data_IF_693291030378
#
_entry.id   IF_693291030378
#
_cell.length_a   1.000
_cell.length_b   1.000
_cell.length_c   1.000
_cell.angle_alpha   90.00
_cell.angle_beta   90.00
_cell.angle_gamma   90.00
#
_symmetry.space_group_name_H-M   'P 1'
#
loop_
_entity.id
_entity.type
_entity.pdbx_description
1 polymer ?
#
# COMPACT_ATOMS: atom_id res chain seq x y z
N UNK A 1 12.44 -9.03 9.64
CA UNK A 1 11.08 -9.05 9.14
C UNK A 1 11.11 -7.89 8.29
N UNK A 2 10.27 -8.16 6.75
CA UNK A 2 9.66 -7.01 6.24
C UNK A 2 8.07 -7.42 5.52
N UNK A 3 7.16 -6.72 5.54
CA UNK A 3 6.32 -6.96 5.11
C UNK A 3 5.84 -6.18 3.69
N UNK A 4 6.73 -5.27 3.26
CA UNK A 4 6.56 -4.24 1.71
C UNK A 4 7.45 -4.87 0.79
N UNK A 5 6.28 -5.71 0.07
CA UNK A 5 6.52 -6.08 -0.97
C UNK A 5 8.11 -6.20 -1.76
N UNK A 6 8.36 -4.81 -2.17
CA UNK A 6 9.53 -4.68 -2.94
C UNK A 6 10.93 -4.37 -2.02
N UNK A 7 10.72 -3.47 -1.20
CA UNK A 7 11.81 -3.61 0.22
C UNK A 7 12.28 -5.45 0.95
N UNK A 8 11.14 -6.37 0.78
CA UNK A 8 11.62 -7.99 0.78
C UNK A 8 11.87 -8.30 -0.35
N UNK A 9 11.40 -8.10 -1.42
CA UNK A 9 12.67 -8.93 -1.88
C UNK A 9 13.77 -8.03 -2.51
N UNK A 10 13.93 -6.56 -2.25
CA UNK A 10 15.76 -6.40 -2.52
C UNK A 10 16.16 -7.26 -1.08
N UNK A 11 15.72 -7.04 -0.13
CA UNK A 11 16.51 -7.62 1.33
C UNK A 11 16.57 -9.31 0.75
N UNK A 12 16.26 -9.73 0.13
CA UNK A 12 16.46 -11.24 -0.43
C UNK A 12 16.97 -10.87 -1.27
N UNK A 13 17.40 -10.49 -2.38
CA UNK A 13 18.18 -10.33 -3.53
C UNK A 13 19.94 -9.98 -2.81
N UNK A 14 19.64 -9.30 -1.46
CA UNK A 14 21.30 -8.88 -1.05
C UNK A 14 21.67 -10.39 -0.06
N UNK A 15 21.00 -11.29 -0.25
CA UNK A 15 20.98 -12.49 0.43
C UNK A 15 20.55 -12.86 2.07
N UNK A 16 19.84 -11.66 2.98
CA UNK A 16 18.76 -11.53 3.66
C UNK A 16 17.88 -13.06 4.03
N UNK A 17 18.05 -13.33 4.58
CA UNK A 17 16.55 -13.46 5.49
C UNK A 17 15.91 -13.43 5.70
N UNK A 18 14.45 -13.31 5.24
CA UNK A 18 13.17 -12.59 4.79
C UNK A 18 11.90 -13.18 5.50
N UNK A 19 11.32 -12.95 6.14
CA UNK A 19 9.95 -13.22 6.43
C UNK A 19 8.88 -12.12 6.67
N UNK A 20 7.86 -12.24 6.52
CA UNK A 20 6.60 -11.42 6.43
C UNK A 20 6.21 -11.24 8.49
N UNK A 21 6.14 -12.77 8.79
CA UNK A 21 5.94 -12.68 9.99
C UNK A 21 7.29 -13.31 10.80
N UNK A 22 7.91 -12.69 11.81
CA UNK A 22 8.61 -13.89 13.15
C UNK A 22 8.19 -14.83 13.77
N UNK A 23 8.77 -16.01 13.89
CA UNK A 23 8.34 -17.40 14.73
C UNK A 23 9.34 -17.28 15.52
N UNK A 24 9.30 -17.90 16.97
CA UNK A 24 10.48 -18.20 17.83
C UNK A 24 10.96 -17.52 18.52
N UNK A 25 11.68 -17.70 19.55
CA UNK A 25 12.38 -16.79 20.47
C UNK A 25 13.97 -16.18 19.83
N UNK A 26 14.66 -14.85 19.97
CA UNK A 26 15.15 -14.41 19.56
C UNK A 26 16.06 -13.67 20.84
N UNK A 27 17.10 -13.04 21.12
CA UNK A 27 18.50 -12.85 21.44
C UNK A 27 18.69 -11.27 21.29
N UNK A 28 18.02 -11.15 20.51
CA UNK A 28 17.94 -9.14 20.42
C UNK A 28 16.78 -8.79 19.28
N UNK A 29 16.67 -7.62 19.19
CA UNK A 29 15.83 -7.13 17.89
C UNK A 29 15.98 -5.41 17.45
N UNK A 30 16.09 -5.30 16.33
CA UNK A 30 16.12 -3.94 16.00
C UNK A 30 15.34 -3.75 15.10
N UNK A 31 14.52 -2.47 15.35
CA UNK A 31 13.06 -1.63 15.24
C UNK A 31 13.67 -0.43 14.39
N UNK A 32 13.35 -0.54 13.05
CA UNK A 32 13.41 0.34 12.65
C UNK A 32 11.85 1.56 12.46
N UNK A 33 11.28 2.33 12.95
CA UNK A 33 10.49 3.20 13.46
C UNK A 33 9.85 3.57 11.98
N UNK A 34 8.91 3.17 11.63
CA UNK A 34 7.68 3.80 10.83
C UNK A 34 7.12 5.01 11.56
N UNK A 35 6.41 6.03 10.25
CA UNK A 35 6.10 7.11 11.08
C UNK A 35 4.84 7.55 11.61
N UNK A 36 4.31 6.49 11.39
CA UNK A 36 2.51 6.25 12.19
C UNK A 36 3.05 6.06 13.57
N UNK A 37 2.71 6.33 14.79
CA UNK A 37 2.92 6.13 15.98
C UNK A 37 2.42 4.97 16.55
N UNK A 38 0.81 4.92 16.11
CA UNK A 38 0.26 3.72 16.41
C UNK A 38 1.06 2.12 15.86
N UNK A 39 1.48 2.62 14.59
CA UNK A 39 2.43 1.47 13.88
C UNK A 39 3.94 1.07 14.66
N UNK A 40 4.73 2.48 14.93
CA UNK A 40 6.02 1.84 15.68
C UNK A 40 5.60 1.64 16.91
N UNK A 41 4.35 1.93 17.56
CA UNK A 41 4.15 1.26 18.76
C UNK A 41 3.91 -0.35 18.54
N UNK A 42 2.87 -0.98 18.02
CA UNK A 42 2.72 -1.87 17.81
C UNK A 42 4.05 -2.63 16.96
N UNK A 43 4.74 -1.89 16.39
CA UNK A 43 6.25 -3.36 15.77
C UNK A 43 7.11 -3.60 17.34
N UNK A 44 7.23 -2.50 18.03
CA UNK A 44 7.91 -2.68 19.02
C UNK A 44 7.17 -3.35 20.18
N UNK A 45 5.75 -3.60 20.36
CA UNK A 45 4.77 -4.41 21.10
C UNK A 45 5.22 -6.31 20.70
N UNK A 46 5.45 -6.22 18.81
CA UNK A 46 5.72 -7.45 18.67
C UNK A 46 6.80 -7.38 18.97
N UNK A 47 7.96 -6.91 18.51
CA UNK A 47 9.57 -7.24 18.85
C UNK A 47 9.70 -7.88 20.09
N UNK A 48 9.25 -6.83 20.96
CA UNK A 48 8.66 -7.53 22.53
C UNK A 48 8.46 -9.20 22.69
N UNK A 49 7.37 -9.70 21.60
CA UNK A 49 6.63 -10.31 22.42
C UNK A 49 7.68 -11.96 21.78
N UNK A 50 9.04 -11.45 20.96
CA UNK A 50 9.52 -12.56 20.75
C UNK A 50 11.45 -12.71 21.91
N UNK A 51 10.86 -11.41 22.48
CA UNK A 51 12.50 -11.69 23.08
C UNK A 51 11.88 -11.82 24.92
N UNK A 52 13.10 -12.86 25.19
CA UNK A 52 13.59 -13.10 26.82
C UNK A 52 13.40 -11.72 27.55
N UNK A 53 13.56 -11.51 28.72
CA UNK A 53 13.68 -10.39 29.82
C UNK A 53 15.60 -10.26 30.20
N UNK A 54 15.62 -9.42 29.96
CA UNK A 54 16.93 -9.12 29.80
C UNK A 54 17.98 -8.63 28.30
N UNK A 55 16.87 -9.17 27.43
CA UNK A 55 17.13 -9.20 25.67
C UNK A 55 17.05 -7.77 25.28
N UNK A 56 18.32 -7.22 24.51
CA UNK A 56 18.31 -6.12 23.61
C UNK A 56 17.55 -5.55 22.89
N UNK A 57 16.73 -4.65 23.07
CA UNK A 57 15.69 -3.88 21.88
C UNK A 57 16.73 -2.88 21.63
N UNK A 58 16.73 -2.85 20.25
CA UNK A 58 17.22 -1.46 19.81
C UNK A 58 16.63 -1.02 18.64
N UNK A 59 16.15 0.33 19.01
CA UNK A 59 15.39 1.66 18.29
C UNK A 59 15.81 2.27 17.65
N UNK A 60 15.85 2.23 16.14
CA UNK A 60 15.90 2.98 15.00
C UNK A 60 15.42 3.95 14.38
N UNK A 61 15.11 4.92 14.17
CA UNK A 61 14.70 6.20 13.18
C UNK A 61 15.16 7.34 13.31
N UNK A 62 14.48 8.09 11.89
CA UNK A 62 14.63 9.49 11.34
C UNK A 62 13.79 10.39 12.98
N UNK A 63 14.38 11.75 12.79
CA UNK A 63 13.63 12.61 13.75
C UNK A 63 12.35 13.20 13.15
N UNK A 64 12.14 12.64 11.99
CA UNK A 64 10.87 12.88 11.05
C UNK A 64 9.94 11.18 10.88
N UNK A 65 10.23 10.28 12.28
CA UNK A 65 9.54 9.65 12.29
C UNK A 65 9.23 9.39 13.89
N UNK A 66 9.37 10.67 14.43
CA UNK A 66 9.04 10.43 16.05
C UNK A 66 10.20 10.13 16.58
N UNK A 67 11.47 9.67 16.48
CA UNK A 67 12.14 9.13 17.79
C UNK A 67 12.17 9.60 18.80
N UNK A 68 12.38 10.39 18.78
CA UNK A 68 12.69 11.55 19.95
C UNK A 68 11.77 11.60 20.82
N UNK A 69 10.25 11.84 20.27
CA UNK A 69 9.29 11.22 21.25
C UNK A 69 8.91 9.69 21.71
N UNK A 70 9.00 9.09 20.73
CA UNK A 70 9.44 7.60 21.21
C UNK A 70 10.40 7.36 22.29
N UNK A 71 11.54 7.54 22.19
CA UNK A 71 12.61 7.76 23.03
C UNK A 71 12.22 8.23 24.76
N UNK A 72 11.38 9.14 24.31
CA UNK A 72 10.59 9.37 25.54
C UNK A 72 9.69 9.28 26.53
N UNK A 73 9.19 8.49 25.78
CA UNK A 73 8.32 7.33 25.94
C UNK A 73 8.76 5.59 26.82
N UNK A 74 10.06 5.17 25.66
CA UNK A 74 10.70 4.06 26.19
C UNK A 74 11.39 4.45 27.52
N UNK A 75 11.78 5.65 27.88
CA UNK A 75 12.85 5.75 29.34
C UNK A 75 11.81 6.21 30.35
N UNK A 76 9.90 6.07 30.34
CA UNK A 76 8.87 6.35 31.27
C UNK A 76 8.76 4.38 31.37
N UNK A 77 9.69 3.46 30.45
CA UNK A 77 9.01 2.75 30.63
C UNK A 77 10.04 1.96 31.04
N UNK A 78 11.45 1.83 30.68
CA UNK A 78 12.13 0.51 30.27
C UNK A 78 13.44 1.24 30.80
N UNK A 79 14.73 1.45 31.00
CA UNK A 79 16.50 1.48 30.89
C UNK A 79 16.36 2.00 29.51
N UNK A 80 16.96 2.97 29.63
CA UNK A 80 17.32 3.40 27.94
C UNK A 80 18.92 3.86 27.77
N UNK A 81 19.25 3.08 27.00
CA UNK A 81 21.25 3.24 27.24
C UNK A 81 21.55 3.51 25.50
N UNK A 82 22.62 3.35 25.68
CA UNK A 82 23.57 3.43 24.09
C UNK A 82 23.01 4.39 23.01
N UNK A 83 22.68 5.32 23.43
CA UNK A 83 22.22 6.89 22.51
C UNK A 83 22.83 6.93 21.17
N UNK A 84 22.57 6.56 20.64
CA UNK A 84 23.83 7.72 19.44
C UNK A 84 22.95 8.22 18.38
N UNK A 85 23.47 9.33 17.94
CA UNK A 85 22.74 10.18 16.79
C UNK A 85 23.47 10.25 15.61
N UNK A 86 22.95 10.37 14.67
CA UNK A 86 23.73 10.59 13.66
C UNK A 86 22.82 11.20 11.86
N UNK A 87 23.29 12.02 11.23
CA UNK A 87 22.24 12.40 10.09
C UNK A 87 20.48 12.53 10.57
N UNK A 88 20.19 13.19 11.69
CA UNK A 88 18.59 13.27 11.99
C UNK A 88 18.35 12.55 12.64
N UNK A 89 18.91 11.20 12.55
CA UNK A 89 18.48 9.94 13.06
C UNK A 89 18.92 9.90 14.51
N UNK A 90 18.64 8.82 15.11
CA UNK A 90 18.86 8.27 16.53
C UNK A 90 18.77 6.63 16.32
N UNK A 91 19.31 5.73 17.39
CA UNK A 91 19.40 4.23 17.28
C UNK A 91 19.65 4.25 18.65
N UNK A 92 19.16 3.87 19.80
CA UNK A 92 19.30 3.31 20.72
C UNK A 92 18.29 2.28 21.55
N UNK A 93 19.29 1.71 22.90
CA UNK A 93 19.32 0.13 23.10
C UNK A 93 18.07 0.75 24.73
N UNK A 94 17.29 -0.54 24.75
CA UNK A 94 16.62 -0.71 25.41
C UNK A 94 16.68 -2.06 26.12
N UNK A 95 16.77 -2.25 27.37
CA UNK A 95 17.03 -3.95 28.35
C UNK A 95 16.06 -3.74 28.70
N UNK A 96 15.51 -5.41 27.77
CA UNK A 96 13.93 -5.77 28.55
C UNK A 96 13.85 -5.88 29.73
N UNK A 97 12.26 -5.20 30.68
CA UNK A 97 12.55 -5.45 32.14
C UNK A 97 11.66 -6.99 32.20
N UNK A 98 10.91 -7.49 32.93
CA UNK A 98 10.07 -8.46 33.40
C UNK A 98 8.71 -8.05 32.69
N UNK A 99 7.99 -9.21 32.09
CA UNK A 99 6.82 -9.22 31.54
C UNK A 99 6.15 -8.25 31.89
N UNK A 100 5.18 -7.91 30.72
CA UNK A 100 3.82 -6.63 31.79
C UNK A 100 4.78 -5.14 31.71
N UNK A 101 5.57 -4.46 30.90
CA UNK A 101 6.30 -3.96 31.24
C UNK A 101 5.92 -2.46 30.07
N UNK A 102 5.31 -2.90 29.00
CA UNK A 102 4.61 -2.27 28.09
C UNK A 102 3.27 -1.85 28.43
N UNK A 103 2.50 -1.22 27.90
CA UNK A 103 1.21 -1.29 27.41
C UNK A 103 0.53 -1.98 27.15
N UNK A 104 -0.56 -2.33 27.28
CA UNK A 104 -1.13 -2.88 26.14
C UNK A 104 -1.95 -2.84 25.46
N UNK A 105 -2.02 -1.25 24.80
CA UNK A 105 -3.03 -0.47 23.84
C UNK A 105 -1.76 -0.34 22.88
N UNK A 106 -0.74 -0.87 23.17
CA UNK A 106 0.46 -1.07 22.16
C UNK A 106 0.89 -2.28 21.49
N UNK A 107 -0.44 -3.04 21.55
CA UNK A 107 -0.34 -4.33 20.90
C UNK A 107 -1.25 -4.08 19.58
N UNK A 108 -0.67 -4.38 18.12
CA UNK A 108 -1.17 -4.51 17.07
C UNK A 108 -2.49 -4.70 17.39
N UNK A 109 -3.92 -4.14 17.50
CA UNK A 109 -5.38 -5.03 17.32
C UNK A 109 -6.00 -4.94 15.68
N UNK A 110 -6.82 -5.51 15.85
CA UNK A 110 -7.59 -5.50 14.48
C UNK A 110 -8.36 -4.21 15.25
N UNK A 111 -9.01 -3.24 14.14
CA UNK A 111 -10.37 -2.74 14.43
C UNK A 111 -11.29 -2.42 13.16
N UNK A 112 -12.58 -2.10 13.37
CA UNK A 112 -13.39 -1.78 12.76
C UNK A 112 -13.39 -0.45 12.05
N UNK A 113 -12.51 -0.67 10.94
CA UNK A 113 -13.20 0.52 10.03
C UNK A 113 -13.92 0.67 8.96
N UNK A 114 -14.46 -0.14 8.56
CA UNK A 114 -16.09 0.06 7.89
C UNK A 114 -17.46 -1.55 8.52
N UNK A 115 -18.43 -0.95 8.10
CA UNK A 115 -19.45 -2.04 8.98
C UNK A 115 -18.71 -3.57 8.34
N UNK A 116 -18.34 -4.66 9.40
CA UNK A 116 -18.19 -5.67 9.12
C UNK A 116 -16.54 -6.33 8.36
N UNK A 117 -15.63 -4.80 8.14
CA UNK A 117 -14.39 -4.64 7.57
C UNK A 117 -13.32 -4.12 8.85
N UNK A 118 -12.07 -4.78 8.70
CA UNK A 118 -11.58 -4.84 10.29
C UNK A 118 -10.20 -4.22 8.90
N UNK A 119 -9.21 -3.10 9.92
CA UNK A 119 -8.12 -2.75 9.68
C UNK A 119 -7.07 -3.09 10.77
N UNK A 120 -5.78 -2.52 10.52
CA UNK A 120 -4.56 -2.77 11.83
C UNK A 120 -4.20 -1.66 11.46
N UNK A 121 -3.40 -0.83 12.72
CA UNK A 121 -2.31 0.57 12.50
C UNK A 121 -1.29 0.16 11.80
N UNK A 122 -1.18 1.13 10.97
CA UNK A 122 -0.13 1.37 9.45
C UNK A 122 -0.68 1.35 8.17
N UNK A 123 -1.55 0.15 8.27
CA UNK A 123 -2.43 0.08 6.85
C UNK A 123 -2.71 1.29 6.25
N UNK A 124 -2.61 1.46 5.03
CA UNK A 124 -3.47 2.77 4.42
C UNK A 124 -5.04 2.97 4.82
N UNK A 125 -4.87 4.25 5.10
CA UNK A 125 -6.61 4.91 5.42
C UNK A 125 -7.31 3.63 7.08
N UNK A 126 -6.44 3.52 7.75
CA UNK A 126 -6.99 2.44 8.75
C UNK A 126 -7.96 3.19 9.62
N UNK A 127 -8.31 4.00 9.50
CA UNK A 127 -9.42 4.38 10.38
C UNK A 127 -10.98 4.59 9.41
N UNK A 128 -11.31 4.34 8.26
CA UNK A 128 -11.73 4.18 7.96
C UNK A 128 -11.63 4.15 6.16
N UNK A 129 -13.09 4.15 5.36
CA UNK A 129 -13.08 3.93 3.81
C UNK A 129 -11.89 5.56 3.28
N UNK A 130 -11.36 5.73 2.64
CA UNK A 130 -10.42 6.57 1.77
C UNK A 130 -11.64 7.44 0.68
N UNK A 131 -11.42 8.76 1.31
CA UNK A 131 -12.51 9.38 0.37
C UNK A 131 -12.39 9.74 -0.93
N UNK A 132 -11.21 9.20 -1.29
CA UNK A 132 -10.74 9.08 -2.74
C UNK A 132 -11.39 7.55 -3.45
N UNK A 133 -10.94 6.35 -2.83
CA UNK A 133 -11.62 5.37 -3.03
C UNK A 133 -12.86 5.26 -2.83
N UNK A 134 -14.22 6.41 -2.23
CA UNK A 134 -15.23 6.47 -2.45
C UNK A 134 -15.50 7.06 -3.53
N UNK A 135 -15.02 8.26 -3.08
CA UNK A 135 -15.57 8.95 -5.15
C UNK A 135 -14.95 7.95 -6.48
N UNK A 136 -13.85 7.36 -5.94
CA UNK A 136 -13.75 6.71 -7.79
C UNK A 136 -14.87 5.17 -7.53
N UNK A 137 -15.41 4.59 -6.73
CA UNK A 137 -16.68 3.66 -6.57
C UNK A 137 -17.71 4.15 -7.00
N UNK A 138 -18.11 5.41 -6.56
CA UNK A 138 -19.54 6.10 -7.40
C UNK A 138 -19.32 6.24 -8.79
N UNK A 139 -17.98 6.75 -9.23
CA UNK A 139 -17.89 6.92 -10.51
C UNK A 139 -17.69 5.85 -11.51
N UNK A 140 -18.01 4.39 -10.87
CA UNK A 140 -17.96 3.46 -11.88
C UNK A 140 -19.13 2.98 -12.54
N UNK A 141 -19.19 3.01 -13.28
CA UNK A 141 -20.16 2.74 -14.41
C UNK A 141 -21.01 1.65 -13.77
N UNK A 142 -21.91 0.93 -14.08
CA UNK A 142 -23.22 0.20 -13.54
C UNK A 142 -22.69 -1.13 -13.74
N UNK A 143 -22.64 -1.15 -15.09
CA UNK A 143 -21.87 -2.52 -15.92
C UNK A 143 -20.27 -2.93 -15.76
N UNK A 144 -19.85 -3.25 -15.01
CA UNK A 144 -18.23 -3.80 -15.15
C UNK A 144 -17.72 -4.62 -15.97
N UNK A 145 -16.48 -4.75 -16.80
CA UNK A 145 -16.05 -6.37 -17.20
C UNK A 145 -15.89 -6.99 -16.27
N UNK A 146 -15.53 -8.26 -17.38
CA UNK A 146 -15.75 -9.68 -15.93
C UNK A 146 -14.34 -9.88 -15.24
N UNK A 147 -13.46 -9.50 -15.80
CA UNK A 147 -11.69 -9.48 -15.12
C UNK A 147 -11.10 -8.51 -15.11
N UNK A 148 -11.05 -8.19 -13.65
CA UNK A 148 -10.42 -6.68 -13.26
C UNK A 148 -9.59 -7.00 -12.02
N UNK A 149 -8.48 -5.61 -12.36
CA UNK A 149 -7.48 -5.57 -11.29
C UNK A 149 -7.83 -4.40 -10.40
N UNK A 150 -7.52 -4.69 -9.03
CA UNK A 150 -7.46 -3.99 -8.21
C UNK A 150 -5.97 -3.30 -7.69
N UNK A 151 -5.47 -2.67 -8.50
CA UNK A 151 -3.73 -1.95 -8.59
C UNK A 151 -3.59 -1.31 -6.98
N UNK A 152 -3.15 -1.78 -6.03
CA UNK A 152 -3.08 -1.04 -4.46
C UNK A 152 -4.70 -1.20 -3.91
N UNK A 153 -4.00 -2.44 -3.41
CA UNK A 153 -6.27 -3.05 -3.24
C UNK A 153 -6.26 -2.62 -1.97
N UNK A 154 -5.08 -2.26 -0.76
CA UNK A 154 -4.70 -1.77 0.30
C UNK A 154 -5.64 -3.02 1.29
N UNK A 155 -6.84 -2.68 2.23
CA UNK A 155 -7.38 -3.52 2.94
C UNK A 155 -8.53 -4.07 2.63
N UNK A 156 -8.84 -3.64 1.03
CA UNK A 156 -9.85 -4.79 0.26
C UNK A 156 -11.29 -4.03 0.64
N UNK A 157 -11.34 -2.71 0.62
CA UNK A 157 -12.58 -1.55 0.58
C UNK A 157 -13.10 -1.28 -0.99
N UNK A 158 -12.28 -1.07 -1.88
CA UNK A 158 -12.57 -0.75 -3.03
C UNK A 158 -13.18 -2.06 -3.37
N UNK A 159 -12.39 -3.09 -3.38
CA UNK A 159 -12.52 -4.43 -4.24
C UNK A 159 -13.62 -5.10 -3.56
N UNK A 160 -14.39 -4.78 -2.33
CA UNK A 160 -15.37 -5.13 -1.67
C UNK A 160 -16.82 -4.65 -2.82
N UNK A 161 -16.46 -2.92 -2.83
CA UNK A 161 -17.78 -2.43 -3.49
C UNK A 161 -17.87 -2.84 -4.77
N UNK A 162 -16.33 -3.34 -6.04
CA UNK A 162 -16.40 -4.15 -6.98
C UNK A 162 -17.27 -5.18 -7.06
N UNK A 163 -17.26 -5.98 -6.33
CA UNK A 163 -17.58 -7.61 -6.57
C UNK A 163 -19.21 -7.59 -6.07
N UNK A 164 -19.73 -6.24 -5.58
CA UNK A 164 -21.48 -5.99 -5.83
C UNK A 164 -22.08 -5.55 -7.33
N UNK A 165 -21.03 -5.96 -8.18
CA UNK A 165 -21.27 -5.65 -9.79
C UNK A 165 -21.41 -7.12 -10.09
N UNK A 166 -22.50 -7.49 -10.36
CA UNK A 166 -22.68 -8.92 -10.85
C UNK A 166 -21.98 -9.69 -11.90
N UNK A 167 -21.67 -8.95 -12.88
CA UNK A 167 -20.83 -8.63 -14.22
C UNK A 167 -19.50 -9.30 -13.80
N UNK A 168 -18.98 -9.33 -12.51
CA UNK A 168 -17.70 -9.59 -12.32
C UNK A 168 -17.40 -10.99 -11.92
N UNK A 169 -16.85 -11.76 -12.94
CA UNK A 169 -16.77 -12.96 -12.54
C UNK A 169 -14.90 -13.15 -11.91
N UNK A 170 -13.94 -12.53 -12.07
CA UNK A 170 -12.94 -12.47 -11.76
C UNK A 170 -11.99 -11.17 -11.15
N UNK A 171 -11.59 -10.85 -10.06
CA UNK A 171 -11.12 -9.42 -9.14
C UNK A 171 -9.81 -9.97 -9.10
N UNK A 172 -8.58 -9.85 -9.20
CA UNK A 172 -7.58 -9.25 -8.78
C UNK A 172 -7.24 -8.50 -7.81
N UNK A 173 -7.01 -9.13 -6.31
CA UNK A 173 -6.22 -7.15 -5.47
C UNK A 173 -4.60 -7.85 -5.47
N UNK A 174 -4.24 -6.42 -6.03
CA UNK A 174 -2.70 -6.53 -5.72
C UNK A 174 -2.07 -5.26 -5.12
N UNK A 175 -1.41 -5.95 -3.90
CA UNK A 175 -0.92 -5.33 -2.73
C UNK A 175 0.21 -5.48 -2.60
N UNK A 176 0.98 -4.45 -1.96
CA UNK A 176 2.51 -4.40 -1.63
C UNK A 176 3.23 -4.58 -0.28
N UNK A 177 1.80 -3.62 0.69
CA UNK A 177 1.79 -4.31 2.01
C UNK A 177 1.43 -5.41 2.80
N UNK A 178 1.73 -6.62 3.29
CA UNK A 178 1.31 -8.10 3.71
C UNK A 178 0.09 -8.06 4.42
N UNK A 179 0.51 -6.78 5.67
CA UNK A 179 -1.04 -6.67 6.55
C UNK A 179 -2.16 -6.24 5.36
N UNK A 180 -1.89 -5.01 5.18
CA UNK A 180 -3.23 -4.85 4.04
C UNK A 180 -3.59 -5.59 3.74
N UNK A 181 -2.76 -6.39 2.85
CA UNK A 181 -3.52 -8.05 1.91
C UNK A 181 -3.76 -9.10 3.02
N UNK A 182 -3.91 -8.68 4.25
CA UNK A 182 -3.77 -9.76 5.69
C UNK A 182 -5.54 -9.34 5.81
N UNK A 183 -5.80 -8.23 6.16
CA UNK A 183 -6.69 -7.79 6.50
C UNK A 183 -7.80 -7.90 4.92
N UNK A 184 -7.35 -7.70 3.84
CA UNK A 184 -8.19 -7.64 2.71
C UNK A 184 -8.64 -9.24 2.37
N UNK A 185 -8.06 -10.28 2.56
CA UNK A 185 -8.12 -11.48 2.71
C UNK A 185 -9.46 -12.21 3.63
N UNK A 186 -9.64 -11.23 4.93
CA UNK A 186 -10.73 -11.45 5.81
C UNK A 186 -11.67 -10.48 5.39
N UNK A 187 -11.50 -8.87 4.83
CA UNK A 187 -12.65 -8.33 4.76
C UNK A 187 -13.28 -9.12 2.93
N UNK A 188 -12.82 -9.81 2.36
CA UNK A 188 -13.48 -9.99 1.27
C UNK A 188 -13.25 -11.59 1.00
N UNK A 189 -14.61 -12.04 1.81
CA UNK A 189 -14.65 -13.66 1.44
C UNK A 189 -15.20 -14.06 -0.04
N UNK A 190 -15.30 -13.06 -0.98
CA UNK A 190 -15.65 -13.47 -2.25
C UNK A 190 -15.07 -14.71 -3.08
N UNK A 191 -15.40 -16.04 -3.89
CA UNK A 191 -14.75 -16.60 -4.55
C UNK A 191 -14.48 -15.79 -5.47
N UNK A 192 -14.62 -14.86 -5.78
CA UNK A 192 -14.25 -14.47 -7.22
C UNK A 192 -12.98 -13.47 -6.94
N UNK A 193 -12.60 -13.17 -5.61
CA UNK A 193 -11.72 -12.62 -5.22
C UNK A 193 -9.89 -13.53 -5.28
N UNK A 194 -9.18 -13.05 -6.08
CA UNK A 194 -7.41 -13.49 -5.95
C UNK A 194 -6.67 -12.48 -5.31
N UNK A 195 -5.95 -12.81 -4.36
CA UNK A 195 -5.36 -12.26 -3.89
C UNK A 195 -3.74 -12.07 -4.10
N UNK A 196 -2.95 -11.26 -4.30
CA UNK A 196 -1.75 -11.08 -4.79
C UNK A 196 -0.63 -10.10 -3.88
N UNK A 197 0.40 -10.70 -3.10
CA UNK A 197 1.18 -9.99 -2.46
C UNK A 197 2.30 -9.36 -3.25
N UNK A 198 2.33 -9.14 -3.88
CA UNK A 198 3.16 -7.94 -4.99
C UNK A 198 3.59 -6.56 -5.44
N UNK A 199 4.60 -6.43 -5.92
CA UNK A 199 4.49 -4.99 -6.51
C UNK A 199 4.02 -4.57 -7.61
N UNK A 200 2.99 -3.54 -7.34
CA UNK A 200 1.96 -3.34 -8.39
C UNK A 200 2.96 -2.61 -10.11
N UNK A 201 4.25 -2.58 -9.53
CA UNK A 201 4.43 -1.80 -10.84
C UNK A 201 5.43 -2.86 -11.79
N UNK A 202 5.43 -4.11 -11.13
CA UNK A 202 6.21 -5.01 -11.65
C UNK A 202 4.78 -6.30 -11.92
N UNK A 203 3.80 -6.42 -11.47
CA UNK A 203 2.91 -7.43 -11.53
C UNK A 203 2.62 -8.11 -13.08
N UNK A 204 2.68 -8.94 -13.13
CA UNK A 204 1.98 -9.40 -14.47
C UNK A 204 1.19 -10.67 -14.34
N UNK A 205 -0.10 -10.44 -14.89
CA UNK A 205 -0.50 -11.68 -15.17
C UNK A 205 -0.41 -12.53 -16.72
N UNK A 206 -0.69 -13.90 -16.67
CA UNK A 206 -1.10 -14.68 -17.57
C UNK A 206 -1.56 -14.37 -18.90
N UNK A 207 -2.76 -14.03 -18.49
CA UNK A 207 -3.87 -13.31 -19.06
C UNK A 207 -3.88 -11.87 -18.96
N UNK A 208 -4.20 -10.82 -20.10
CA UNK A 208 -4.52 -9.78 -19.33
C UNK A 208 -6.18 -9.78 -19.64
N UNK A 209 -6.14 -8.29 -18.43
CA UNK A 209 -7.67 -8.45 -18.05
C UNK A 209 -8.07 -7.03 -18.76
N UNK A 210 -9.93 -7.03 -18.53
CA UNK A 210 -10.56 -6.40 -19.32
C UNK A 210 -10.75 -4.81 -18.18
N UNK A 211 -10.45 -4.72 -17.07
CA UNK A 211 -10.51 -3.74 -16.70
C UNK A 211 -9.37 -3.68 -15.79
N UNK A 212 -8.66 -2.32 -14.93
CA UNK A 212 -8.22 -1.66 -14.24
C UNK A 212 -8.69 -0.88 -13.38
N UNK A 213 -9.16 -1.21 -11.79
CA UNK A 213 -9.22 0.10 -10.84
C UNK A 213 -8.39 0.46 -9.92
N UNK A 214 -8.01 1.74 -9.89
CA UNK A 214 -6.79 1.82 -8.91
C UNK A 214 -6.88 3.34 -8.24
N UNK A 215 -6.87 3.62 -6.89
CA UNK A 215 -6.54 4.54 -6.14
C UNK A 215 -4.57 4.55 -5.92
N UNK A 216 -4.25 4.95 -6.46
CA UNK A 216 -2.72 4.66 -6.62
C UNK A 216 -1.96 5.38 -5.52
N UNK A 217 -0.82 5.39 -4.74
CA UNK A 217 -0.42 5.87 -3.71
C UNK A 217 0.08 7.49 -4.89
N UNK A 218 -0.32 8.81 -3.63
CA UNK A 218 0.03 9.80 -3.95
C UNK A 218 1.46 10.19 -3.35
N UNK A 219 1.95 9.53 -2.10
CA UNK A 219 2.52 10.02 -1.48
C UNK A 219 4.20 9.09 -1.22
N UNK A 220 5.34 9.79 -1.62
CA UNK A 220 6.30 8.52 -1.00
C UNK A 220 6.58 9.70 0.23
N UNK A 221 6.53 9.12 1.34
CA UNK A 221 6.93 10.04 2.28
C UNK A 221 5.85 11.39 2.83
N UNK A 222 6.26 12.51 2.72
CA UNK A 222 5.48 13.38 2.88
C UNK A 222 5.60 14.67 1.76
N UNK A 223 6.54 13.95 0.50
CA UNK A 223 6.25 14.91 -0.54
C UNK A 223 5.16 14.35 -1.56
N UNK A 224 4.81 14.80 -2.40
CA UNK A 224 3.76 14.09 -3.51
C UNK A 224 5.08 13.43 -4.40
N UNK A 225 5.05 11.80 -5.07
CA UNK A 225 5.92 11.83 -5.95
C UNK A 225 4.82 10.76 -6.93
N UNK A 226 4.66 11.98 -8.03
CA UNK A 226 3.97 11.92 -9.14
C UNK A 226 4.47 11.09 -10.03
N UNK A 227 5.83 9.76 -9.82
CA UNK A 227 6.68 9.11 -10.66
C UNK A 227 6.20 7.95 -10.39
N UNK A 228 6.16 7.48 -8.86
CA UNK A 228 4.92 6.71 -8.50
C UNK A 228 3.79 6.06 -9.03
N UNK A 229 2.63 7.61 -9.27
CA UNK A 229 1.41 7.45 -9.66
C UNK A 229 1.69 6.94 -11.49
N UNK A 230 2.72 7.98 -12.20
CA UNK A 230 3.21 7.60 -13.66
C UNK A 230 3.17 6.32 -13.66
N UNK A 231 4.18 5.60 -12.37
CA UNK A 231 4.63 3.70 -12.56
C UNK A 231 3.39 2.87 -12.89
N UNK A 232 2.33 3.39 -11.95
CA UNK A 232 1.12 2.80 -11.47
C UNK A 232 -0.01 2.38 -12.95
N UNK A 233 0.05 3.68 -13.58
CA UNK A 233 -0.69 3.96 -14.79
C UNK A 233 0.08 3.17 -16.07
N UNK A 234 1.09 2.98 -15.96
CA UNK A 234 1.86 2.63 -16.95
C UNK A 234 1.91 0.68 -16.43
N UNK A 235 2.02 0.06 -15.42
CA UNK A 235 1.62 -1.08 -15.32
C UNK A 235 0.33 -1.50 -15.57
N UNK A 236 -0.79 -0.49 -15.31
CA UNK A 236 -2.52 -0.75 -15.74
C UNK A 236 -2.30 -1.06 -16.97
N UNK A 237 -2.00 0.02 -17.57
CA UNK A 237 -2.01 -0.31 -19.59
C UNK A 237 -1.06 -1.74 -19.72
N UNK A 238 0.05 -1.84 -18.96
CA UNK A 238 0.61 -3.49 -19.34
C UNK A 238 -0.62 -5.05 -19.22
N UNK A 239 -1.39 -4.34 -18.36
CA UNK A 239 -2.34 -5.35 -17.52
C UNK A 239 -3.56 -5.35 -18.29
N UNK A 240 -3.53 -4.47 -19.49
CA UNK A 240 -5.14 -4.29 -20.31
C UNK A 240 -4.89 -4.97 -21.06
N UNK A 241 -6.10 -5.82 -21.81
CA UNK A 241 -6.25 -5.90 -23.09
C UNK A 241 -6.09 -4.87 -24.12
N UNK A 242 -6.39 -4.81 -25.29
CA UNK A 242 -6.32 -3.25 -26.17
C UNK A 242 -7.45 -2.62 -26.30
N UNK A 243 -8.87 -3.83 -25.77
CA UNK A 243 -10.37 -3.11 -25.73
C UNK A 243 -10.68 -2.42 -24.30
N UNK A 244 -9.12 -3.13 -23.42
CA UNK A 244 -9.64 -2.82 -22.26
C UNK A 244 -9.59 -1.48 -21.41
N UNK A 245 -9.90 -1.13 -20.22
CA UNK A 245 -10.17 0.10 -19.91
C UNK A 245 -9.69 0.17 -18.12
N UNK A 246 -9.22 1.39 -17.94
CA UNK A 246 -8.58 1.85 -16.66
C UNK A 246 -9.76 2.68 -15.74
N UNK A 247 -9.49 2.71 -14.75
CA UNK A 247 -10.29 4.12 -13.97
C UNK A 247 -9.58 4.17 -12.64
N UNK A 248 -9.35 5.44 -12.17
CA UNK A 248 -8.55 5.70 -11.14
C UNK A 248 -8.90 7.21 -10.61
N UNK A 249 -8.83 7.18 -9.77
CA UNK A 249 -8.58 8.57 -9.07
C UNK A 249 -7.39 9.23 -8.54
N UNK A 250 -7.44 10.75 -8.68
CA UNK A 250 -6.18 11.37 -8.71
C UNK A 250 -6.27 12.39 -7.68
N UNK A 251 -5.49 12.86 -7.25
CA UNK A 251 -5.79 14.39 -6.44
C UNK A 251 -5.74 15.14 -7.52
N UNK A 252 -6.39 15.91 -7.65
CA UNK A 252 -6.99 17.54 -9.03
C UNK A 252 -5.68 17.81 -9.14
N UNK A 253 -4.79 18.45 -8.53
CA UNK A 253 -3.16 18.95 -8.59
C UNK A 253 -2.66 18.12 -9.80
N UNK A 254 -2.60 16.33 -9.09
CA UNK A 254 -1.58 15.90 -10.02
C UNK A 254 -1.57 15.92 -11.83
N UNK A 255 -0.50 16.18 -11.87
CA UNK A 255 -0.58 15.87 -13.57
C UNK A 255 -0.64 14.53 -14.49
N UNK A 256 -1.63 14.25 -14.30
CA UNK A 256 -1.17 12.41 -14.87
C UNK A 256 -2.05 11.96 -16.38
N UNK A 257 -2.28 13.11 -16.73
CA UNK A 257 -2.95 13.41 -17.97
C UNK A 257 -2.20 13.42 -18.77
N UNK A 258 -1.12 13.71 -18.62
CA UNK A 258 0.00 13.34 -20.01
C UNK A 258 0.72 11.98 -19.79
N UNK A 259 0.70 11.26 -19.05
CA UNK A 259 1.40 9.93 -18.65
C UNK A 259 -0.03 9.11 -19.47
N UNK A 260 -1.01 9.19 -19.28
CA UNK A 260 -2.59 8.72 -19.56
C UNK A 260 -2.10 8.85 -20.95
N UNK A 261 -2.05 9.81 -22.10
CA UNK A 261 -2.21 9.94 -23.07
C UNK A 261 -1.12 9.32 -23.41
N UNK A 262 0.24 9.09 -22.97
CA UNK A 262 1.45 8.44 -23.24
C UNK A 262 1.21 6.92 -23.40
N UNK A 263 0.34 6.48 -22.44
CA UNK A 263 -0.27 4.85 -22.00
C UNK A 263 -1.55 4.36 -23.09
N UNK A 264 -2.43 5.23 -23.24
CA UNK A 264 -3.20 5.54 -23.68
C UNK A 264 -3.82 5.78 -25.10
N UNK A 265 -4.87 5.20 -25.80
CA UNK A 265 -5.98 6.31 -26.92
C UNK A 265 -6.35 7.09 -26.37
N UNK A 266 -7.48 6.98 -25.91
CA UNK A 266 -8.31 7.70 -25.24
C UNK A 266 -8.44 8.26 -23.84
N UNK A 267 -8.54 9.12 -23.06
CA UNK A 267 -8.45 9.79 -21.84
C UNK A 267 -9.43 10.39 -21.24
N UNK A 268 -10.53 10.54 -20.54
CA UNK A 268 -11.42 11.34 -20.08
C UNK A 268 -11.23 11.41 -18.56
N UNK A 269 -12.00 12.46 -18.02
CA UNK A 269 -12.22 12.94 -16.77
C UNK A 269 -14.30 12.06 -16.67
N UNK A 270 -14.45 11.50 -15.68
CA UNK A 270 -15.70 10.97 -15.50
C UNK A 270 -16.48 12.29 -14.66
N UNK A 271 -15.62 12.84 -14.23
CA UNK A 271 -15.67 13.52 -12.63
C UNK A 271 -15.15 13.75 -11.71
N UNK A 272 -15.64 14.12 -10.39
CA UNK A 272 -14.57 14.31 -9.16
C UNK A 272 -14.90 15.45 -8.24
N UNK A 273 -14.48 16.44 -7.61
CA UNK A 273 -14.08 17.21 -6.66
C UNK A 273 -13.74 18.34 -6.52
N UNK A 274 -13.25 19.48 -5.67
CA UNK A 274 -12.08 20.43 -5.89
C UNK A 274 -10.60 19.70 -5.34
N UNK A 275 -11.06 18.78 -4.51
CA UNK A 275 -9.62 17.50 -4.08
C UNK A 275 -9.49 16.48 -5.22
N UNK A 276 -10.81 15.63 -5.63
CA UNK A 276 -10.10 14.63 -6.30
C UNK A 276 -10.96 14.66 -8.17
N UNK A 277 -10.18 13.91 -8.99
CA UNK A 277 -10.32 13.81 -10.47
C UNK A 277 -10.74 12.34 -10.55
N UNK A 278 -11.62 12.18 -11.26
CA UNK A 278 -11.88 10.32 -11.82
C UNK A 278 -11.70 10.35 -13.35
N UNK A 279 -10.46 9.52 -13.54
CA UNK A 279 -10.23 9.50 -14.76
C UNK A 279 -10.39 8.60 -15.39
N UNK A 280 -10.15 7.74 -16.73
CA UNK A 280 -10.86 7.06 -17.43
C UNK A 280 -10.15 6.57 -18.77
N UNK A 281 -9.42 5.11 -18.88
CA UNK A 281 -9.11 5.75 -20.11
C UNK A 281 -8.72 4.28 -20.87
N UNK A 282 -8.55 4.88 -22.38
CA UNK A 282 -9.12 3.09 -22.81
C UNK A 282 -8.16 2.72 -24.52
N UNK A 283 -7.81 1.52 -25.12
CA UNK A 283 -6.74 1.67 -25.83
C UNK A 283 -5.27 1.50 -25.44
N UNK A 284 -5.25 0.73 -24.55
CA UNK A 284 -3.75 0.58 -23.76
C UNK A 284 -2.59 0.38 -24.99
N UNK A 285 -1.87 1.23 -25.28
CA UNK A 285 -0.79 0.75 -26.25
C UNK A 285 0.34 -0.15 -25.40
N UNK A 286 1.05 -0.58 -26.08
CA UNK A 286 2.42 -2.03 -25.95
C UNK A 286 3.16 -1.28 -26.13
N UNK A 287 4.13 -1.36 -24.76
CA UNK A 287 5.63 -0.30 -25.17
C UNK A 287 6.23 -0.85 -26.22
N UNK A 288 6.74 0.43 -26.70
CA UNK A 288 7.17 0.25 -28.47
C UNK A 288 6.19 0.38 -29.63
N UNK A 289 4.89 0.85 -29.10
CA UNK A 289 4.14 0.57 -30.72
C UNK A 289 4.31 2.47 -30.59
N UNK A 290 4.86 2.83 -31.79
CA UNK A 290 4.94 4.11 -32.47
C UNK A 290 3.49 4.96 -32.51
N UNK A 291 3.15 6.21 -32.35
CA UNK A 291 2.22 7.08 -32.24
C UNK A 291 1.88 7.11 -33.62
N UNK A 292 0.41 6.85 -33.73
CA UNK A 292 0.09 7.10 -34.97
C UNK A 292 0.68 8.70 -35.38
N UNK A 293 0.98 8.77 -36.95
CA UNK A 293 1.51 10.14 -37.14
C UNK A 293 -0.30 10.92 -37.33
N UNK A 294 -0.48 12.16 -37.46
CA UNK A 294 -1.84 12.38 -37.38
C UNK A 294 -1.42 11.96 -39.41
N UNK A 295 -2.26 11.73 -39.84
CA UNK A 295 -2.94 11.73 -41.34
C UNK A 295 -3.11 13.53 -42.08
N UNK A 296 -1.81 13.69 -42.45
CA UNK A 296 -2.20 14.96 -43.00
C UNK A 296 -3.54 15.07 -43.98
N UNK A 297 -4.29 16.41 -43.88
CA UNK A 297 -5.31 16.80 -44.39
C UNK A 297 -4.45 16.98 -45.71
N UNK A 298 -4.82 15.75 -46.53
CA UNK A 298 -4.95 16.38 -47.99
C UNK A 298 -6.00 17.58 -48.51
N UNK A 299 -5.11 18.97 -48.63
CA UNK A 299 -5.99 19.83 -49.52
C UNK A 299 -6.37 19.78 -51.06
#
# INVERSE_FOLDING_TARGET
>A
MQGFYPDHRALVAQGYEVVTEASGDFDGAVVFLPRARAEARARIAEAVSWLAPGASLWIDGQKTDGIDAVMKEMRGLAPVDEVHSRAHGKIFRVILPAPGWLPDGWAAADHEAAPGMVTRPGVFSADGPDPASQALLAHLPEKLPTRIVDLGAGWGWLAAGILTHPGVEVLHLVEADATALACARRNVCDPRAQFHWADALDFRLPEPVNGVIMNPPFHEGRAADPKLGAGFIRAAAGLLTGAGRLWMVANRHLPYEQVLRECFADVSELGGDSRFKILTATGARRPGSKRPQPKGRKR
#
